data_IF_536371502967
#
_entry.id   IF_536371502967
#
_cell.length_a   1.000
_cell.length_b   1.000
_cell.length_c   1.000
_cell.angle_alpha   90.00
_cell.angle_beta   90.00
_cell.angle_gamma   90.00
#
_symmetry.space_group_name_H-M   'P 1'
#
loop_
_entity.id
_entity.type
_entity.pdbx_description
1 polymer ?
#
# COMPACT_ATOMS: atom_id res chain seq x y z
N UNK A 1 11.91 3.27 -36.38
CA UNK A 1 13.77 2.83 -35.71
C UNK A 1 13.93 3.20 -34.08
N UNK A 2 12.84 2.52 -33.47
CA UNK A 2 13.33 2.00 -31.42
C UNK A 2 14.50 2.86 -31.11
N UNK A 3 14.34 3.89 -30.31
CA UNK A 3 15.75 4.66 -30.12
C UNK A 3 16.07 3.38 -29.08
N UNK A 4 17.68 3.57 -28.54
CA UNK A 4 18.27 2.38 -27.65
C UNK A 4 18.00 2.99 -26.01
N UNK A 5 17.52 3.77 -26.25
CA UNK A 5 16.61 4.53 -24.42
C UNK A 5 15.55 4.06 -24.74
N UNK A 6 13.87 4.37 -25.83
CA UNK A 6 13.49 3.33 -25.46
C UNK A 6 13.21 1.62 -25.29
N UNK A 7 14.07 1.26 -25.77
CA UNK A 7 14.27 0.03 -25.42
C UNK A 7 15.05 -0.54 -24.30
N UNK A 8 16.20 0.40 -23.79
CA UNK A 8 16.10 0.36 -22.24
C UNK A 8 15.64 0.17 -21.55
N UNK A 9 14.64 0.96 -21.45
CA UNK A 9 13.08 1.29 -21.04
C UNK A 9 12.22 0.32 -20.79
N UNK A 10 12.35 -0.45 -21.49
CA UNK A 10 10.86 -1.65 -22.07
C UNK A 10 11.59 -2.75 -21.38
N UNK A 11 13.14 -3.00 -21.77
CA UNK A 11 13.43 -3.72 -20.69
C UNK A 11 13.70 -3.78 -19.43
N UNK A 12 14.02 -2.75 -18.58
CA UNK A 12 13.55 -2.36 -17.19
C UNK A 12 12.20 -2.54 -16.92
N UNK A 13 11.31 -2.20 -17.46
CA UNK A 13 9.53 -2.12 -17.44
C UNK A 13 9.57 -3.97 -17.40
N UNK A 14 10.01 -4.73 -18.18
CA UNK A 14 9.75 -6.11 -18.43
C UNK A 14 10.62 -6.89 -17.50
N UNK A 15 11.82 -6.40 -16.60
CA UNK A 15 12.67 -6.71 -15.57
C UNK A 15 12.01 -6.66 -14.16
N UNK A 16 11.42 -6.02 -13.97
CA UNK A 16 10.51 -5.17 -12.80
C UNK A 16 8.83 -5.89 -12.79
N UNK A 17 8.47 -6.08 -13.73
CA UNK A 17 7.60 -6.71 -13.85
C UNK A 17 8.00 -8.84 -13.30
N UNK A 18 8.32 -8.92 -13.95
CA UNK A 18 9.17 -10.36 -14.03
C UNK A 18 9.53 -11.21 -11.99
N UNK A 19 10.34 -9.59 -11.74
CA UNK A 19 10.69 -9.78 -10.15
C UNK A 19 9.55 -9.87 -9.19
N UNK A 20 8.54 -8.73 -9.95
CA UNK A 20 7.03 -9.08 -8.77
C UNK A 20 6.26 -10.41 -8.91
N UNK A 21 6.20 -11.41 -10.12
CA UNK A 21 5.66 -11.89 -10.49
C UNK A 21 6.66 -13.02 -9.43
N UNK A 22 7.41 -13.05 -9.60
CA UNK A 22 8.65 -14.35 -8.49
C UNK A 22 8.17 -13.90 -7.07
N UNK A 23 8.26 -12.09 -6.51
CA UNK A 23 8.01 -12.07 -5.55
C UNK A 23 6.42 -12.71 -5.11
N UNK A 24 5.63 -12.51 -5.50
CA UNK A 24 4.13 -12.71 -5.33
C UNK A 24 4.05 -14.67 -5.00
N UNK A 25 4.93 -15.16 -6.39
CA UNK A 25 4.87 -16.75 -6.31
C UNK A 25 5.72 -16.89 -5.01
N UNK A 26 6.96 -16.94 -5.02
CA UNK A 26 8.03 -17.21 -3.85
C UNK A 26 8.73 -16.48 -2.80
N UNK A 27 7.91 -15.45 -2.55
CA UNK A 27 8.74 -14.28 -1.46
C UNK A 27 10.25 -13.72 -2.28
N UNK A 28 10.79 -12.90 -1.46
CA UNK A 28 11.75 -12.11 -1.83
C UNK A 28 13.25 -13.85 -2.11
N UNK A 29 13.14 -15.04 -1.32
CA UNK A 29 14.08 -16.15 -1.59
C UNK A 29 14.02 -16.50 -3.41
N UNK A 30 12.87 -16.08 -3.76
CA UNK A 30 12.39 -17.03 -5.28
C UNK A 30 13.18 -15.38 -6.48
N UNK A 31 13.19 -14.43 -5.79
CA UNK A 31 14.12 -13.38 -6.06
C UNK A 31 15.60 -13.07 -6.74
N UNK A 32 15.76 -13.29 -7.99
CA UNK A 32 17.36 -13.50 -8.56
C UNK A 32 17.35 -12.72 -9.80
N UNK A 33 18.31 -11.98 -10.16
CA UNK A 33 19.21 -11.25 -11.26
C UNK A 33 18.73 -12.84 -12.57
N UNK A 34 19.39 -13.62 -11.84
CA UNK A 34 19.53 -14.80 -13.05
C UNK A 34 17.90 -15.04 -13.26
N UNK A 35 16.71 -15.31 -11.94
CA UNK A 35 15.26 -16.37 -12.45
C UNK A 35 14.50 -14.65 -13.01
N UNK A 36 15.16 -13.64 -12.61
CA UNK A 36 14.14 -12.00 -13.43
C UNK A 36 14.59 -12.35 -14.81
N UNK A 37 15.55 -11.89 -15.46
CA UNK A 37 15.92 -12.01 -16.46
C UNK A 37 15.79 -13.40 -17.46
N UNK A 38 15.25 -14.68 -16.47
CA UNK A 38 15.09 -15.58 -17.54
C UNK A 38 13.54 -15.49 -17.65
N UNK A 39 12.80 -15.50 -16.68
CA UNK A 39 11.61 -15.14 -16.80
C UNK A 39 11.25 -13.33 -17.50
N UNK A 40 11.60 -12.60 -17.63
CA UNK A 40 11.58 -11.48 -18.48
C UNK A 40 12.46 -11.83 -19.97
N UNK A 41 12.55 -13.00 -20.17
CA UNK A 41 13.12 -13.30 -21.47
C UNK A 41 13.94 -12.43 -22.37
N UNK A 42 15.03 -12.25 -21.82
CA UNK A 42 16.32 -11.13 -21.90
C UNK A 42 17.39 -11.69 -22.00
N UNK A 43 18.40 -11.47 -22.43
CA UNK A 43 19.87 -11.95 -22.38
C UNK A 43 20.47 -11.89 -20.78
N UNK A 44 21.12 -13.08 -20.70
CA UNK A 44 22.01 -13.33 -19.13
C UNK A 44 22.39 -12.32 -18.60
N UNK A 45 22.80 -11.01 -19.53
CA UNK A 45 23.91 -9.61 -18.66
C UNK A 45 23.05 -8.75 -18.92
N UNK A 46 21.42 -8.43 -19.29
CA UNK A 46 20.78 -7.78 -19.47
C UNK A 46 20.21 -7.11 -17.50
N UNK A 47 19.60 -7.84 -17.14
CA UNK A 47 19.71 -7.67 -15.31
C UNK A 47 20.77 -6.78 -14.75
N UNK A 48 21.77 -7.08 -15.17
CA UNK A 48 22.91 -6.55 -14.23
C UNK A 48 23.53 -5.44 -14.42
N UNK A 49 22.83 -4.73 -16.31
CA UNK A 49 22.80 -3.43 -16.81
C UNK A 49 21.82 -2.50 -16.09
N UNK A 50 20.99 -3.21 -15.47
CA UNK A 50 20.00 -2.11 -15.35
C UNK A 50 19.79 -2.19 -13.10
N UNK A 51 20.10 -3.37 -12.53
CA UNK A 51 20.22 -3.26 -11.59
C UNK A 51 21.48 -3.98 -10.96
N UNK A 52 22.20 -3.18 -10.22
CA UNK A 52 23.59 -3.63 -9.23
C UNK A 52 23.48 -5.21 -8.61
N UNK A 53 22.65 -5.18 -7.67
CA UNK A 53 22.53 -6.73 -7.29
C UNK A 53 20.43 -6.81 -6.81
N UNK A 54 19.89 -7.65 -6.23
CA UNK A 54 19.06 -7.94 -5.68
C UNK A 54 17.96 -6.84 -4.95
N UNK A 55 18.71 -6.80 -4.04
CA UNK A 55 18.62 -5.38 -2.80
C UNK A 55 18.42 -4.09 -3.97
N UNK A 56 18.63 -3.39 -4.48
CA UNK A 56 18.59 -2.77 -5.38
C UNK A 56 17.04 -2.80 -6.36
N UNK A 57 17.39 -4.10 -6.72
CA UNK A 57 15.69 -4.60 -7.86
C UNK A 57 14.67 -4.58 -6.74
N UNK A 58 14.56 -5.39 -5.37
CA UNK A 58 13.75 -5.39 -4.16
C UNK A 58 13.19 -4.08 -3.94
N UNK A 59 13.99 -3.21 -3.03
CA UNK A 59 13.86 -1.77 -3.13
C UNK A 59 13.26 -0.96 -4.23
N UNK A 60 13.61 -1.26 -5.76
CA UNK A 60 12.98 -0.39 -6.14
C UNK A 60 11.07 -0.86 -6.75
N UNK A 61 11.03 -2.38 -6.30
CA UNK A 61 9.44 -2.91 -6.18
C UNK A 61 8.93 -2.18 -4.91
N UNK A 62 9.56 -1.68 -3.93
CA UNK A 62 8.78 -1.21 -2.80
C UNK A 62 8.47 -0.14 -3.21
N UNK A 63 9.53 0.83 -3.74
CA UNK A 63 9.48 1.77 -4.05
C UNK A 63 7.98 2.13 -5.12
N UNK A 64 7.90 1.29 -6.56
CA UNK A 64 6.69 1.38 -6.63
C UNK A 64 5.50 1.28 -6.27
N UNK A 65 5.41 0.15 -4.98
CA UNK A 65 4.54 -0.20 -4.68
C UNK A 65 3.77 1.17 -3.56
N UNK A 66 5.14 1.61 -3.29
CA UNK A 66 4.35 2.93 -2.51
C UNK A 66 3.76 3.95 -3.51
N UNK A 67 4.67 3.93 -4.42
CA UNK A 67 3.69 5.50 -5.60
C UNK A 67 2.38 4.75 -6.48
N UNK A 68 2.65 3.32 -6.59
CA UNK A 68 0.77 2.81 -6.55
C UNK A 68 0.33 3.02 -5.47
N UNK A 69 0.46 2.85 -4.04
CA UNK A 69 -0.96 3.18 -3.53
C UNK A 69 -0.70 4.87 -3.39
N UNK A 70 0.23 5.50 -3.60
CA UNK A 70 -0.04 6.79 -3.46
C UNK A 70 -0.93 7.49 -4.56
N UNK A 71 -1.17 6.88 -5.98
CA UNK A 71 -1.79 6.83 -6.71
C UNK A 71 -3.32 6.70 -6.29
N UNK A 72 -3.72 5.30 -5.65
CA UNK A 72 -5.06 5.09 -5.28
C UNK A 72 -5.40 5.56 -4.34
N UNK A 73 -4.71 6.45 -3.59
CA UNK A 73 -5.20 7.29 -2.33
C UNK A 73 -5.61 9.03 -3.16
N UNK A 74 -4.77 9.26 -3.75
CA UNK A 74 -4.64 10.62 -4.96
C UNK A 74 -6.82 10.36 -5.13
N UNK A 75 -6.51 9.15 -5.89
CA UNK A 75 -7.95 9.04 -6.42
C UNK A 75 -9.09 8.99 -5.72
N UNK A 76 -9.04 8.34 -4.45
CA UNK A 76 -9.80 8.41 -3.69
C UNK A 76 -10.24 10.28 -2.99
N UNK A 77 -9.28 10.92 -2.77
CA UNK A 77 -9.40 11.73 -2.31
C UNK A 77 -9.66 13.04 -3.26
N UNK A 78 -9.51 12.73 -4.59
CA UNK A 78 -10.25 13.33 -5.65
C UNK A 78 -11.70 12.95 -5.96
N UNK A 79 -12.25 11.94 -5.61
CA UNK A 79 -13.68 11.21 -5.25
C UNK A 79 -15.06 12.18 -4.38
N UNK A 80 -16.01 12.08 -4.75
CA UNK A 80 -17.03 12.82 -4.59
C UNK A 80 -17.58 12.09 -3.31
N UNK A 81 -17.03 10.78 -2.84
CA UNK A 81 -17.61 10.84 -1.39
C UNK A 81 -17.57 11.68 -0.13
N UNK A 82 -18.13 10.75 1.04
CA UNK A 82 -17.76 11.69 2.39
C UNK A 82 -16.36 11.69 3.19
N UNK A 83 -15.95 12.46 3.16
CA UNK A 83 -14.78 12.22 4.05
C UNK A 83 -14.44 11.20 4.56
N UNK A 84 -15.16 10.66 5.94
CA UNK A 84 -15.52 9.18 6.13
C UNK A 84 -14.97 8.01 5.62
N UNK A 85 -15.96 7.94 4.10
CA UNK A 85 -15.84 7.07 3.24
C UNK A 85 -15.11 7.44 2.76
N UNK A 86 -14.34 8.01 2.32
CA UNK A 86 -12.85 8.52 1.49
C UNK A 86 -12.05 7.52 2.40
N UNK A 87 -11.69 8.04 3.89
CA UNK A 87 -10.84 7.61 4.77
C UNK A 87 -10.85 6.45 5.07
N UNK A 88 -11.99 5.50 4.85
CA UNK A 88 -12.34 4.15 5.33
C UNK A 88 -12.04 3.27 3.74
N UNK A 89 -11.66 4.17 2.65
CA UNK A 89 -11.35 3.58 1.35
C UNK A 89 -10.01 3.66 1.36
N UNK A 90 -9.75 4.56 1.50
CA UNK A 90 -7.86 5.11 1.88
C UNK A 90 -7.19 3.54 3.28
N UNK A 91 -7.84 3.15 3.71
CA UNK A 91 -7.38 2.20 4.91
C UNK A 91 -7.60 0.73 3.81
N UNK A 92 -8.72 1.13 4.01
CA UNK A 92 -9.02 -0.56 2.77
C UNK A 92 -8.44 -0.65 1.69
N UNK A 93 -7.81 0.35 0.70
CA UNK A 93 -6.59 -0.23 0.19
C UNK A 93 -5.48 -0.21 0.31
N UNK A 94 -5.11 0.23 1.44
CA UNK A 94 -3.69 -0.93 2.01
C UNK A 94 -3.97 -2.38 2.96
N UNK A 95 -5.08 -2.60 3.33
CA UNK A 95 -5.48 -4.00 3.48
C UNK A 95 -5.30 -4.65 1.97
N UNK A 96 -6.10 -4.03 1.49
CA UNK A 96 -6.35 -5.03 -0.16
C UNK A 96 -4.40 -5.09 -0.98
N UNK A 97 -3.46 -4.11 -0.52
CA UNK A 97 -2.13 -4.48 -1.27
C UNK A 97 -1.36 -5.36 -0.07
N UNK A 98 -2.15 -5.87 1.25
CA UNK A 98 -1.57 -6.91 2.14
C UNK A 98 -2.19 -8.20 1.50
N UNK A 99 -3.16 -7.92 0.92
CA UNK A 99 -3.87 -9.28 0.93
C UNK A 99 -3.73 -9.80 -0.66
N UNK A 100 -3.58 -8.98 -1.13
CA UNK A 100 -3.00 -9.32 -3.09
C UNK A 100 -1.54 -9.42 -3.04
N UNK A 101 -0.71 -8.85 -2.60
CA UNK A 101 0.64 -8.66 -2.52
C UNK A 101 1.65 -9.28 -0.96
N UNK A 102 1.42 -10.15 -0.38
CA UNK A 102 2.09 -10.00 0.81
C UNK A 102 3.27 -9.96 1.25
N UNK A 103 4.20 -10.19 -0.02
CA UNK A 103 5.29 -10.08 0.18
C UNK A 103 5.65 -8.95 -0.06
N UNK A 104 5.09 -8.38 -1.36
CA UNK A 104 5.13 -6.71 -1.45
C UNK A 104 5.26 -5.92 -0.06
N UNK A 105 4.34 -6.26 0.73
CA UNK A 105 3.49 -5.61 1.62
C UNK A 105 4.62 -5.80 2.87
N UNK A 106 5.01 -6.95 3.26
CA UNK A 106 5.79 -7.23 4.23
C UNK A 106 7.72 -6.47 3.95
N UNK A 107 8.11 -6.36 2.59
CA UNK A 107 8.53 -5.74 2.44
C UNK A 107 8.57 -4.19 2.78
N UNK A 108 7.62 -3.11 1.99
CA UNK A 108 7.15 -2.04 2.34
C UNK A 108 7.33 -1.50 3.70
N UNK A 109 6.73 -2.40 5.08
CA UNK A 109 7.07 -2.11 6.25
C UNK A 109 8.62 -2.70 7.27
N UNK A 110 9.50 -3.60 5.99
CA UNK A 110 10.54 -3.82 6.83
C UNK A 110 11.37 -2.67 6.63
N UNK A 111 12.28 -2.14 7.28
CA UNK A 111 13.61 -1.65 7.33
C UNK A 111 14.26 -1.91 6.02
N UNK A 112 14.59 -0.57 5.38
CA UNK A 112 15.29 -0.86 4.03
C UNK A 112 16.90 -0.83 4.00
N UNK A 113 17.11 -2.04 3.01
CA UNK A 113 18.90 -2.19 3.11
C UNK A 113 19.36 -1.17 2.16
N UNK A 114 20.77 -0.53 1.93
CA UNK A 114 21.33 0.50 1.71
C UNK A 114 21.05 1.52 1.34
N UNK A 115 20.76 2.49 0.93
CA UNK A 115 19.94 4.05 0.69
C UNK A 115 18.44 3.92 0.53
N UNK A 116 17.84 4.48 1.74
CA UNK A 116 16.76 4.41 1.67
C UNK A 116 15.72 5.74 1.17
N UNK A 117 16.32 6.73 0.70
CA UNK A 117 16.16 7.92 0.26
C UNK A 117 14.85 7.95 -0.58
N UNK A 118 14.88 6.69 -1.55
CA UNK A 118 13.86 7.08 -2.76
C UNK A 118 12.47 6.54 -2.30
N UNK A 119 13.18 5.55 -1.33
CA UNK A 119 11.69 4.43 -0.56
C UNK A 119 10.99 5.29 0.47
N UNK A 120 11.98 6.11 1.08
CA UNK A 120 11.50 7.40 1.87
C UNK A 120 10.63 8.33 1.61
N UNK A 121 10.76 9.17 -0.16
CA UNK A 121 10.38 9.89 -0.23
C UNK A 121 9.37 8.91 -1.12
N UNK A 122 8.77 8.24 -1.50
CA UNK A 122 7.64 7.49 -2.21
C UNK A 122 6.67 7.07 -0.95
N UNK A 123 7.43 6.85 0.14
CA UNK A 123 6.39 6.41 1.17
C UNK A 123 5.74 7.92 1.84
N UNK A 124 6.62 8.92 1.97
CA UNK A 124 6.41 10.24 2.83
C UNK A 124 5.08 10.40 1.32
N UNK A 125 5.19 10.86 -0.16
CA UNK A 125 3.65 10.97 -0.88
C UNK A 125 2.68 10.29 -0.32
N UNK A 126 2.74 8.84 -0.28
CA UNK A 126 1.53 7.88 0.11
C UNK A 126 1.23 8.81 1.41
N UNK A 127 2.04 8.83 2.35
CA UNK A 127 1.90 9.54 3.62
C UNK A 127 0.79 10.70 3.71
N UNK A 128 1.48 11.76 3.23
CA UNK A 128 0.85 13.11 2.74
C UNK A 128 -0.74 12.78 2.43
N UNK A 129 -0.70 12.07 1.36
CA UNK A 129 -2.04 12.01 0.74
C UNK A 129 -2.69 11.72 2.12
N UNK A 130 -2.55 10.31 2.87
CA UNK A 130 -3.80 9.78 3.50
C UNK A 130 -3.55 11.06 4.89
N UNK A 131 -2.98 11.62 5.00
CA UNK A 131 -2.56 12.90 6.32
C UNK A 131 -3.89 13.78 5.88
N UNK A 132 -3.77 14.18 4.61
CA UNK A 132 -4.24 15.24 4.14
C UNK A 132 -6.42 14.67 4.63
N UNK A 133 -6.34 13.19 4.21
CA UNK A 133 -7.71 12.84 4.14
C UNK A 133 -7.92 12.47 5.93
N UNK A 134 -7.04 12.00 6.72
CA UNK A 134 -7.42 12.05 8.34
C UNK A 134 -7.79 13.53 8.44
N UNK A 135 -7.07 14.57 7.75
CA UNK A 135 -7.08 16.35 8.72
C UNK A 135 -8.28 16.78 8.39
N UNK A 136 -9.07 16.14 6.90
CA UNK A 136 -10.82 16.28 6.57
C UNK A 136 -11.30 16.29 7.52
N UNK A 137 -11.25 15.04 8.54
CA UNK A 137 -12.21 14.60 9.70
C UNK A 137 -11.74 15.30 11.37
N UNK A 138 -10.18 15.04 11.40
CA UNK A 138 -9.48 15.76 12.75
C UNK A 138 -9.44 16.94 12.82
N UNK A 139 -9.25 17.41 11.67
CA UNK A 139 -8.20 18.79 11.45
C UNK A 139 -6.91 18.93 11.46
N UNK A 140 -5.88 19.33 11.06
CA UNK A 140 -4.48 19.76 10.29
C UNK A 140 -4.08 19.34 11.67
N UNK A 141 -4.43 19.91 12.96
CA UNK A 141 -3.31 19.92 13.95
C UNK A 141 -3.05 18.13 14.78
N UNK A 142 -4.06 17.70 14.88
CA UNK A 142 -4.53 16.37 15.15
C UNK A 142 -4.37 15.33 13.86
N UNK A 143 -4.25 15.65 12.94
CA UNK A 143 -3.95 14.80 11.80
C UNK A 143 -3.07 13.32 11.77
N UNK A 144 -1.78 14.45 12.19
CA UNK A 144 -0.65 13.13 12.27
C UNK A 144 -1.33 12.11 13.83
N UNK A 145 -1.49 12.80 15.03
CA UNK A 145 -1.76 12.12 16.06
C UNK A 145 -2.26 10.35 15.22
N UNK A 146 -3.67 11.04 15.19
CA UNK A 146 -4.41 10.11 14.37
C UNK A 146 -4.53 9.49 13.20
N UNK A 147 -3.36 9.92 12.52
CA UNK A 147 -2.93 9.01 11.37
C UNK A 147 -1.93 8.08 11.73
N UNK A 148 -1.25 8.58 12.84
CA UNK A 148 -0.18 7.10 13.52
C UNK A 148 -1.12 6.36 13.64
N UNK A 149 -1.97 6.43 14.64
CA UNK A 149 -3.36 5.01 15.48
C UNK A 149 -3.47 4.58 14.15
N UNK A 150 -4.27 5.13 13.23
CA UNK A 150 -5.35 4.88 11.77
C UNK A 150 -4.55 3.96 11.51
N UNK A 151 -2.91 3.91 10.87
CA UNK A 151 -1.71 3.45 10.28
C UNK A 151 -1.15 2.26 10.66
N UNK A 152 -1.07 2.35 12.46
CA UNK A 152 -0.89 1.48 13.05
C UNK A 152 -1.75 0.22 13.04
N UNK A 153 -3.33 0.84 13.85
CA UNK A 153 -4.29 -0.16 13.86
C UNK A 153 -4.31 -1.48 12.16
N UNK A 154 -4.28 -0.31 11.12
CA UNK A 154 -4.58 -0.74 9.74
C UNK A 154 -3.58 -1.97 9.48
N UNK A 155 -2.22 -1.69 9.94
CA UNK A 155 -1.13 -2.84 9.69
C UNK A 155 -1.35 -3.74 10.76
N UNK A 156 -1.98 -2.93 11.76
CA UNK A 156 -2.18 -4.47 12.80
C UNK A 156 -2.96 -5.49 12.53
N UNK A 157 -4.43 -4.77 11.72
CA UNK A 157 -5.35 -5.84 10.92
C UNK A 157 -4.98 -7.08 10.11
N UNK A 158 -4.33 -5.95 9.08
CA UNK A 158 -3.36 -6.85 7.66
C UNK A 158 -2.67 -7.87 8.18
N UNK A 159 -2.14 -7.90 9.76
CA UNK A 159 -0.95 -8.62 9.88
C UNK A 159 -1.49 -9.83 10.57
N UNK A 160 -2.62 -9.68 11.35
CA UNK A 160 -3.48 -10.66 12.18
C UNK A 160 -4.36 -11.29 11.00
N UNK A 161 -4.39 -10.62 9.94
CA UNK A 161 -5.35 -11.02 8.50
C UNK A 161 -4.87 -12.76 8.06
N UNK A 162 -3.41 -11.65 7.62
CA UNK A 162 -2.48 -12.89 6.94
C UNK A 162 -1.75 -13.32 7.33
N UNK A 163 -1.78 -13.68 9.24
CA UNK A 163 -1.41 -14.65 9.97
C UNK A 163 -2.27 -15.67 9.86
N UNK A 164 -3.79 -15.54 9.76
CA UNK A 164 -5.17 -16.25 9.81
C UNK A 164 -5.76 -15.85 11.36
N UNK A 165 -5.13 -14.90 12.21
CA UNK A 165 -5.32 -14.69 13.75
C UNK A 165 -6.17 -14.16 13.82
N UNK A 166 -7.10 -13.20 12.52
CA UNK A 166 -8.62 -12.47 12.52
C UNK A 166 -9.65 -13.33 12.16
N UNK A 167 -9.41 -14.59 12.22
CA UNK A 167 -10.60 -15.48 11.92
C UNK A 167 -12.37 -14.94 12.07
N UNK A 168 -12.97 -14.41 11.29
CA UNK A 168 -14.54 -14.19 11.55
C UNK A 168 -15.23 -15.21 12.46
N UNK A 169 -14.93 -16.70 13.05
CA UNK A 169 -15.58 -17.23 13.69
C UNK A 169 -14.96 -17.18 15.15
N UNK A 170 -13.94 -16.88 14.91
CA UNK A 170 -13.27 -16.29 16.60
C UNK A 170 -13.67 -14.84 17.27
N UNK A 171 -13.70 -13.73 15.85
CA UNK A 171 -14.28 -12.27 16.51
C UNK A 171 -15.50 -12.18 15.95
N UNK A 172 -15.92 -12.84 15.26
CA UNK A 172 -17.19 -11.72 14.57
C UNK A 172 -17.58 -11.08 13.55
N UNK A 173 -16.06 -10.93 13.20
CA UNK A 173 -15.83 -9.00 12.72
C UNK A 173 -14.98 -9.34 11.35
N UNK A 174 -14.66 -8.42 10.54
CA UNK A 174 -13.93 -8.84 9.44
C UNK A 174 -12.95 -7.81 9.51
N UNK A 175 -11.45 -7.96 8.39
CA UNK A 175 -10.82 -6.46 8.12
C UNK A 175 -11.48 -5.21 8.17
N UNK A 176 -12.41 -5.08 7.10
CA UNK A 176 -13.46 -3.85 6.51
C UNK A 176 -14.74 -3.62 7.87
N UNK A 177 -14.55 -4.29 8.62
CA UNK A 177 -15.74 -4.26 9.38
C UNK A 177 -14.59 -3.45 10.57
N UNK A 178 -13.71 -3.72 10.70
CA UNK A 178 -12.66 -3.05 11.56
C UNK A 178 -12.42 -1.69 11.35
N UNK A 179 -12.07 -1.71 10.08
CA UNK A 179 -11.51 -0.53 9.65
C UNK A 179 -12.56 0.18 9.65
N UNK A 180 -13.81 0.05 9.18
CA UNK A 180 -15.20 1.22 9.35
C UNK A 180 -15.41 1.73 11.28
N UNK A 181 -14.81 0.43 11.61
CA UNK A 181 -15.12 1.05 13.41
C UNK A 181 -14.14 2.01 13.72
N UNK A 182 -12.83 1.87 13.48
CA UNK A 182 -11.94 2.75 13.62
C UNK A 182 -12.13 4.43 13.07
N UNK A 183 -12.48 4.31 11.77
CA UNK A 183 -13.26 5.49 11.19
C UNK A 183 -14.18 6.26 11.64
N UNK A 184 -15.25 5.43 12.39
CA UNK A 184 -16.87 5.97 13.11
C UNK A 184 -16.06 6.50 14.26
N UNK A 185 -14.98 5.98 15.10
CA UNK A 185 -14.42 6.39 16.20
C UNK A 185 -13.82 7.44 16.79
N UNK A 186 -13.28 8.20 15.40
CA UNK A 186 -12.66 9.52 15.26
C UNK A 186 -13.07 10.25 15.76
N UNK A 187 -13.07 11.53 16.20
CA UNK A 187 -13.31 12.90 16.79
C UNK A 187 -14.27 13.60 15.58
N UNK A 188 -15.11 13.49 15.10
CA UNK A 188 -15.65 14.64 13.81
C UNK A 188 -16.09 14.11 12.69
N UNK A 189 -16.23 12.54 12.92
CA UNK A 189 -16.67 11.00 12.18
C UNK A 189 -18.26 11.96 11.96
N UNK A 190 -19.05 11.53 11.10
CA UNK A 190 -20.53 12.02 10.54
C UNK A 190 -21.26 10.51 11.33
N UNK A 191 -21.67 10.38 12.01
CA UNK A 191 -22.63 9.60 12.86
C UNK A 191 -23.65 9.17 11.77
N UNK A 192 -23.36 7.90 11.61
CA UNK A 192 -24.27 7.26 10.86
C UNK A 192 -25.63 6.91 11.51
N UNK A 193 -26.65 7.99 10.98
CA UNK A 193 -28.24 7.69 11.28
C UNK A 193 -28.37 8.24 12.47
N UNK A 194 -28.51 9.13 12.78
CA UNK A 194 -29.45 9.83 13.48
C UNK A 194 -30.88 9.32 12.69
N UNK A 195 -31.86 7.98 13.53
CA UNK A 195 -33.05 7.94 12.90
C UNK A 195 -33.74 9.43 13.93
N UNK A 196 -34.10 10.34 13.34
CA UNK A 196 -35.04 11.18 13.17
C UNK A 196 -36.18 10.89 13.65
N UNK A 197 -36.48 10.14 15.31
CA UNK A 197 -37.72 10.49 15.87
C UNK A 197 -38.65 11.43 15.79
N UNK A 198 -39.56 11.15 15.02
CA UNK A 198 -40.74 12.50 14.69
C UNK A 198 -41.15 12.38 16.33
N UNK A 199 -41.21 13.93 16.39
CA UNK A 199 -41.93 14.59 17.45
C UNK A 199 -43.27 14.88 16.65
N UNK A 200 -44.34 13.34 17.63
CA UNK A 200 -45.65 13.16 17.20
C UNK A 200 -46.62 13.53 18.68
N UNK A 201 -46.44 14.69 18.65
CA UNK A 201 -47.85 16.05 19.13
C UNK A 201 -49.36 16.26 18.52
#
# INVERSE_FOLDING_TARGET
MTNRADSAAATRVALLRAAGDLLDAGGPAAVTLRAVGAQAGVSRGAPYGHFPDKEHLLAQLVVDGWLELAQVLDRIRNGGESADAKLEAALIALLDVAARKPHLYALMWSAPTGDPSQIVEAAGRSQDVFLGLVGDIVGREDARRYGALLMSSAHGIASMELSGHLSKQKWNTTPRALVAMLVQALPGASSAGGVSAGDQT
#
